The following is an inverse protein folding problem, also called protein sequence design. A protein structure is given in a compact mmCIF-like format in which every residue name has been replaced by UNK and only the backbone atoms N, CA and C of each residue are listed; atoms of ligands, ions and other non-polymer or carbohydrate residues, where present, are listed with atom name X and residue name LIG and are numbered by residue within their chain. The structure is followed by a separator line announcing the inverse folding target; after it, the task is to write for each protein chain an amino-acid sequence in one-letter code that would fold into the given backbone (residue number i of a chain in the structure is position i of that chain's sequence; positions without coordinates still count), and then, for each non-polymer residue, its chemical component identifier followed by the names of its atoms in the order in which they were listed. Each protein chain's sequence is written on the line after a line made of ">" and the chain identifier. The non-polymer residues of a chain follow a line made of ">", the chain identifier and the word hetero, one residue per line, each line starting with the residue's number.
data_IF_836804698550
#
_entry.id   IF_836804698550
#
_cell.length_a   1.000
_cell.length_b   1.000
_cell.length_c   1.000
_cell.angle_alpha   90.00
_cell.angle_beta   90.00
_cell.angle_gamma   90.00
#
_symmetry.space_group_name_H-M   'P 1'
#
loop_
_entity.id
_entity.type
_entity.pdbx_description
1 polymer ?
#
# COMPACT_ATOMS: atom_id res chain seq x y z
N UNK A 1 -29.90 -14.09 -4.48
CA UNK A 1 -28.88 -13.76 -5.04
C UNK A 1 -29.17 -14.05 -7.10
N UNK A 2 -28.71 -13.24 -7.74
CA UNK A 2 -28.84 -13.68 -8.93
C UNK A 2 -27.86 -14.27 -9.40
N UNK A 3 -28.12 -14.70 -10.47
CA UNK A 3 -26.93 -15.93 -11.72
C UNK A 3 -25.97 -14.32 -12.10
N UNK A 4 -26.12 -13.55 -12.17
CA UNK A 4 -25.09 -12.42 -12.38
C UNK A 4 -24.29 -11.84 -10.54
N UNK A 5 -24.83 -12.28 -9.55
CA UNK A 5 -24.19 -12.08 -8.34
C UNK A 5 -22.93 -13.17 -8.19
N UNK A 6 -23.42 -14.55 -8.53
CA UNK A 6 -22.83 -15.82 -8.76
C UNK A 6 -21.58 -15.56 -9.25
N UNK A 7 -21.66 -15.43 -10.55
CA UNK A 7 -20.49 -15.23 -11.27
C UNK A 7 -19.70 -13.95 -11.15
N UNK A 8 -20.13 -12.52 -10.20
CA UNK A 8 -18.75 -12.17 -9.92
C UNK A 8 -18.24 -12.50 -8.71
N UNK A 9 -19.22 -12.95 -7.70
CA UNK A 9 -18.09 -13.88 -6.53
C UNK A 9 -17.28 -14.76 -6.94
N UNK A 10 -17.72 -15.52 -7.97
CA UNK A 10 -16.62 -16.36 -8.80
C UNK A 10 -15.32 -15.81 -9.02
N UNK A 11 -15.48 -14.93 -10.13
CA UNK A 11 -14.76 -14.38 -10.70
C UNK A 11 -13.41 -13.82 -9.81
N UNK A 12 -14.53 -12.97 -8.37
CA UNK A 12 -13.36 -11.99 -7.53
C UNK A 12 -12.77 -13.49 -6.98
N UNK A 13 -13.29 -14.56 -6.42
CA UNK A 13 -12.36 -15.49 -5.81
C UNK A 13 -10.77 -16.19 -7.03
N UNK A 14 -11.21 -16.28 -8.36
CA UNK A 14 -10.50 -16.56 -8.90
C UNK A 14 -9.47 -15.38 -9.38
N UNK A 15 -10.10 -14.37 -9.45
CA UNK A 15 -8.75 -12.96 -9.63
C UNK A 15 -7.87 -13.10 -8.05
N UNK A 16 -8.17 -13.38 -7.29
CA UNK A 16 -7.54 -13.46 -5.82
C UNK A 16 -6.63 -14.23 -5.83
N UNK A 17 -6.96 -15.99 -6.30
CA UNK A 17 -6.26 -17.17 -6.48
C UNK A 17 -4.95 -16.84 -7.37
N UNK A 18 -5.19 -16.56 -8.57
CA UNK A 18 -4.10 -15.74 -9.47
C UNK A 18 -3.30 -15.19 -8.87
N UNK A 19 -3.77 -13.64 -8.17
CA UNK A 19 -2.61 -12.91 -7.95
C UNK A 19 -2.01 -13.56 -6.83
N UNK A 20 -2.43 -14.14 -5.90
CA UNK A 20 -1.48 -15.18 -5.00
C UNK A 20 -0.76 -16.43 -5.59
N UNK A 21 -1.11 -16.59 -6.52
CA UNK A 21 0.04 -17.47 -7.46
C UNK A 21 1.30 -17.17 -7.92
N UNK A 22 0.62 -15.59 -8.33
CA UNK A 22 1.72 -15.15 -9.22
C UNK A 22 2.73 -14.27 -8.03
N UNK A 23 1.98 -14.39 -7.08
CA UNK A 23 2.86 -13.80 -6.22
C UNK A 23 4.05 -15.18 -5.19
N UNK A 24 3.66 -15.89 -5.48
CA UNK A 24 4.59 -17.19 -5.30
C UNK A 24 5.43 -17.69 -5.99
N UNK A 25 5.66 -17.29 -7.46
CA UNK A 25 6.28 -18.01 -8.55
C UNK A 25 7.22 -17.11 -8.61
N UNK A 26 6.96 -15.71 -8.71
CA UNK A 26 7.94 -14.75 -8.34
C UNK A 26 9.24 -15.21 -7.61
N UNK A 27 10.11 -15.62 -7.39
CA UNK A 27 10.74 -16.71 -6.53
C UNK A 27 11.78 -15.30 -5.91
N UNK A 28 11.10 -15.85 -4.52
CA UNK A 28 11.96 -14.43 -3.26
C UNK A 28 12.54 -13.58 -3.90
N UNK A 29 11.71 -12.79 -4.27
CA UNK A 29 12.06 -10.83 -4.72
C UNK A 29 13.37 -10.86 -3.59
N UNK A 30 14.67 -9.99 -4.12
CA UNK A 30 15.42 -9.61 -3.08
C UNK A 30 15.39 -8.83 -1.95
N UNK A 31 13.94 -8.35 -2.35
CA UNK A 31 13.49 -7.39 -1.17
C UNK A 31 12.26 -7.77 0.00
N UNK A 32 12.19 -9.06 -0.64
CA UNK A 32 11.40 -10.15 0.78
C UNK A 32 9.89 -10.61 -0.11
N UNK A 33 9.50 -11.10 0.47
CA UNK A 33 7.86 -11.22 0.71
C UNK A 33 6.90 -10.09 0.27
N UNK A 34 5.76 -10.02 -0.54
CA UNK A 34 5.17 -9.10 -0.44
C UNK A 34 3.92 -9.00 1.00
N UNK A 35 3.37 -8.12 1.55
CA UNK A 35 3.29 -7.62 2.63
C UNK A 35 1.68 -6.35 2.40
N UNK A 36 0.49 -7.39 2.47
CA UNK A 36 -0.44 -6.81 2.03
C UNK A 36 -0.83 -5.78 2.82
N UNK A 37 -0.80 -5.93 4.24
CA UNK A 37 -0.70 -4.93 5.68
C UNK A 37 -0.11 -4.06 5.29
N UNK A 38 0.88 -3.89 4.71
CA UNK A 38 1.81 -2.91 4.12
C UNK A 38 1.57 -1.52 3.28
N UNK A 39 0.41 -2.29 2.47
CA UNK A 39 -0.17 -1.60 1.35
C UNK A 39 -1.46 -0.69 2.03
N UNK A 40 -2.02 -1.92 2.64
CA UNK A 40 -3.43 -0.81 3.43
C UNK A 40 -2.51 0.34 4.65
N UNK A 41 -1.74 0.08 5.21
CA UNK A 41 -1.13 1.55 5.82
C UNK A 41 -0.85 2.19 5.26
N UNK A 42 -0.23 2.27 3.93
CA UNK A 42 -0.03 2.96 3.32
C UNK A 42 -0.71 3.93 2.57
N UNK A 43 -2.23 3.22 1.82
CA UNK A 43 -3.43 3.60 1.80
C UNK A 43 -4.28 4.33 2.72
N UNK A 44 -4.35 4.13 4.05
CA UNK A 44 -4.81 4.68 4.98
C UNK A 44 -3.65 6.09 5.55
N UNK A 45 -2.47 5.81 5.81
CA UNK A 45 -1.21 7.11 6.19
C UNK A 45 -1.76 7.88 4.84
N UNK A 46 -1.80 7.35 3.39
CA UNK A 46 -2.20 8.60 2.34
C UNK A 46 -3.54 9.54 2.83
N UNK A 47 -4.53 8.72 2.79
CA UNK A 47 -6.11 9.43 3.09
C UNK A 47 -5.90 10.50 4.22
N UNK A 48 -5.05 10.41 4.99
CA UNK A 48 -4.83 11.08 6.50
C UNK A 48 -4.38 12.53 5.79
N UNK A 49 -4.95 13.28 6.85
CA UNK A 49 -4.71 15.19 6.75
C UNK A 49 -3.01 15.43 6.65
N UNK A 50 -2.56 16.03 5.60
CA UNK A 50 -0.97 15.85 6.24
C UNK A 50 -0.80 16.86 7.19
N UNK A 51 0.09 16.37 8.24
CA UNK A 51 0.46 17.62 9.16
C UNK A 51 1.32 18.71 8.49
N UNK A 52 2.13 18.33 7.65
CA UNK A 52 3.16 19.37 7.09
C UNK A 52 3.15 19.14 5.50
N UNK A 53 3.05 20.21 4.33
CA UNK A 53 3.25 20.34 3.40
C UNK A 53 4.39 21.22 3.05
N UNK A 54 6.00 20.30 2.58
CA UNK A 54 7.10 20.50 2.53
C UNK A 54 6.98 20.90 0.84
N UNK A 55 7.31 22.34 0.86
CA UNK A 55 7.63 22.85 -0.70
C UNK A 55 8.93 22.85 -1.54
N UNK A 56 9.68 21.67 -0.60
CA UNK A 56 11.28 21.65 -1.13
C UNK A 56 11.90 21.11 0.26
N UNK A 57 13.35 20.88 -0.85
CA UNK A 57 14.12 20.33 -0.38
C UNK A 57 14.77 21.52 1.55
N UNK A 58 14.36 22.73 1.09
CA UNK A 58 15.43 23.29 2.16
C UNK A 58 14.33 23.26 3.35
N UNK A 59 12.54 23.50 2.86
CA UNK A 59 11.54 23.74 3.70
C UNK A 59 11.65 22.60 4.57
N UNK A 60 11.68 21.18 4.08
CA UNK A 60 11.90 19.98 5.05
C UNK A 60 13.10 19.98 5.55
N UNK A 61 14.49 20.30 5.49
CA UNK A 61 15.62 19.94 6.02
C UNK A 61 15.34 21.36 7.27
N UNK A 62 14.84 22.35 7.38
CA UNK A 62 14.07 23.29 8.53
C UNK A 62 13.43 22.98 9.31
N UNK A 63 12.48 21.86 8.94
CA UNK A 63 12.03 21.39 9.66
C UNK A 63 12.14 20.60 10.54
N UNK A 64 13.07 19.81 9.97
CA UNK A 64 14.02 18.75 10.81
C UNK A 64 14.79 19.37 11.52
N UNK A 65 15.63 20.39 11.67
CA UNK A 65 16.55 21.26 12.34
C UNK A 65 15.63 21.73 13.67
N UNK A 66 14.66 22.18 13.72
CA UNK A 66 13.97 22.74 14.70
C UNK A 66 13.61 21.63 15.44
N UNK A 67 13.03 20.49 14.66
CA UNK A 67 12.82 19.91 15.71
C UNK A 67 13.47 18.86 16.55
N UNK A 68 15.11 18.84 16.17
CA UNK A 68 15.97 18.52 16.95
C UNK A 68 16.63 19.00 18.24
N UNK A 69 16.09 20.24 17.81
CA UNK A 69 16.87 21.65 18.84
C UNK A 69 15.72 21.91 20.00
N UNK A 70 14.75 21.15 20.25
CA UNK A 70 13.47 21.03 21.00
C UNK A 70 13.58 19.50 21.89
#
# INVERSE_FOLDING_TARGET
>A
MTVVEQKISLLEKEVQQLRSFIIGIAGKDPEGDYKPEFVDDIFKARSEKSAYTFHGKSSFLTELHRRKAS
#
